data_IF_999728539925
#
_entry.id   IF_999728539925
#
_cell.length_a   1.000
_cell.length_b   1.000
_cell.length_c   1.000
_cell.angle_alpha   90.00
_cell.angle_beta   90.00
_cell.angle_gamma   90.00
#
_symmetry.space_group_name_H-M   'P 1'
#
loop_
_entity.id
_entity.type
_entity.pdbx_description
1 polymer ?
#
# COMPACT_ATOMS: atom_id res chain seq x y z
N UNK A 1 6.07 -20.41 4.58
CA UNK A 1 5.96 -18.91 4.60
C UNK A 1 5.91 -18.47 6.09
N UNK A 2 6.87 -17.38 6.60
CA UNK A 2 6.95 -17.31 8.38
C UNK A 2 5.75 -16.63 8.31
N UNK A 3 5.30 -15.12 7.90
CA UNK A 3 3.79 -14.27 8.21
C UNK A 3 3.23 -13.75 7.22
N UNK A 4 1.95 -13.90 6.95
CA UNK A 4 1.32 -13.01 6.14
C UNK A 4 0.26 -12.13 7.26
N UNK A 5 0.58 -11.13 6.76
CA UNK A 5 -0.50 -9.76 7.52
C UNK A 5 -1.48 -9.81 6.88
N UNK A 6 -2.31 -10.04 8.38
CA UNK A 6 -4.35 -9.93 7.67
C UNK A 6 -4.33 -8.67 7.21
N UNK A 7 -5.77 -8.49 6.92
CA UNK A 7 -6.72 -6.85 6.80
C UNK A 7 -7.21 -6.56 7.96
N UNK A 8 -6.37 -5.35 8.39
CA UNK A 8 -7.00 -5.24 10.03
C UNK A 8 -7.69 -3.92 10.18
N UNK A 9 -8.05 -3.78 8.51
CA UNK A 9 -8.80 -2.07 8.82
C UNK A 9 -9.79 -2.61 7.58
N UNK A 10 -10.09 -3.92 7.08
CA UNK A 10 -11.68 -4.41 6.48
C UNK A 10 -12.23 -4.38 6.98
N UNK A 11 -13.50 -3.24 6.72
CA UNK A 11 -14.49 -3.53 7.30
C UNK A 11 -14.84 -1.78 8.23
N UNK A 12 -13.85 -1.54 8.13
CA UNK A 12 -13.29 0.14 9.02
C UNK A 12 -13.46 0.89 7.93
N UNK A 13 -12.18 0.42 7.48
CA UNK A 13 -11.56 1.94 6.54
C UNK A 13 -12.15 1.63 4.57
N UNK A 14 -12.14 0.56 4.24
CA UNK A 14 -12.91 0.08 3.55
C UNK A 14 -13.30 -1.27 3.50
N UNK A 15 -14.38 -1.56 2.22
CA UNK A 15 -15.73 -2.88 3.17
C UNK A 15 -14.55 -4.02 3.06
N UNK A 16 -14.72 -5.42 3.86
CA UNK A 16 -14.51 -6.28 3.92
C UNK A 16 -15.15 -6.98 2.56
N UNK A 17 -16.32 -7.21 2.36
CA UNK A 17 -16.88 -7.71 1.29
C UNK A 17 -15.64 -7.44 -0.13
N UNK A 18 -15.32 -8.47 -0.59
CA UNK A 18 -14.69 -8.42 -2.27
C UNK A 18 -15.38 -8.08 -3.14
N UNK A 19 -16.48 -8.79 -3.36
CA UNK A 19 -17.47 -7.86 -4.70
C UNK A 19 -18.20 -6.29 -4.32
N UNK A 20 -18.03 -6.19 -3.01
CA UNK A 20 -18.57 -4.64 -2.94
C UNK A 20 -17.16 -3.93 -2.68
N UNK A 21 -15.86 -4.35 -2.37
CA UNK A 21 -15.08 -3.31 -2.44
C UNK A 21 -14.18 -3.28 -3.60
N UNK A 22 -13.97 -4.20 -4.61
CA UNK A 22 -14.05 -4.25 -6.00
C UNK A 22 -15.02 -3.08 -6.61
N UNK A 23 -16.39 -2.67 -6.40
CA UNK A 23 -17.44 -2.13 -7.19
C UNK A 23 -17.27 -0.87 -6.99
N UNK A 24 -16.98 -0.54 -5.44
CA UNK A 24 -16.72 1.60 -4.73
C UNK A 24 -15.23 1.19 -5.73
N UNK A 25 -13.89 0.53 -5.61
CA UNK A 25 -13.09 1.03 -6.27
C UNK A 25 -13.03 1.21 -7.72
N UNK A 26 -13.75 0.10 -8.36
CA UNK A 26 -14.34 0.85 -9.84
C UNK A 26 -14.87 1.81 -10.05
N UNK A 27 -15.75 2.29 -9.40
CA UNK A 27 -16.75 3.16 -9.39
C UNK A 27 -16.24 4.60 -9.52
N UNK A 28 -15.33 4.68 -8.35
CA UNK A 28 -14.21 5.97 -7.75
C UNK A 28 -13.18 6.10 -8.95
N UNK A 29 -12.81 4.88 -9.65
CA UNK A 29 -12.09 4.98 -10.63
C UNK A 29 -12.12 5.38 -11.94
N UNK A 30 -13.56 4.64 -12.34
CA UNK A 30 -14.81 5.37 -13.79
C UNK A 30 -14.66 7.00 -13.51
N UNK A 31 -14.95 7.60 -12.18
CA UNK A 31 -15.76 9.15 -11.95
C UNK A 31 -14.33 10.09 -11.70
N UNK A 32 -13.14 9.45 -11.62
CA UNK A 32 -11.78 10.01 -11.69
C UNK A 32 -10.64 9.79 -13.14
N UNK A 33 -11.06 9.31 -14.19
CA UNK A 33 -10.60 9.63 -15.26
C UNK A 33 -9.79 10.46 -15.44
N UNK A 34 -8.29 10.44 -15.68
CA UNK A 34 -7.56 11.45 -15.70
C UNK A 34 -7.88 12.03 -17.41
N UNK A 35 -7.52 13.57 -17.55
CA UNK A 35 -7.92 14.01 -18.65
C UNK A 35 -6.38 14.10 -19.72
N UNK A 36 -5.40 14.09 -19.17
CA UNK A 36 -4.04 13.90 -19.27
C UNK A 36 -3.24 12.79 -18.92
N UNK A 37 -2.54 11.82 -20.36
CA UNK A 37 -1.84 10.88 -19.75
C UNK A 37 -0.31 10.70 -19.75
N UNK A 38 -0.02 10.63 -18.41
CA UNK A 38 1.77 10.89 -18.39
C UNK A 38 1.78 9.12 -18.31
N UNK A 39 3.26 9.60 -19.22
CA UNK A 39 3.68 8.69 -19.61
C UNK A 39 4.55 7.37 -18.41
N UNK A 40 5.19 8.02 -18.00
CA UNK A 40 6.07 7.69 -17.06
C UNK A 40 5.94 8.30 -15.41
N UNK A 41 5.39 7.22 -14.45
CA UNK A 41 4.94 7.31 -13.01
C UNK A 41 6.38 6.61 -12.06
N UNK A 42 6.99 7.71 -11.56
CA UNK A 42 8.05 7.12 -10.72
C UNK A 42 7.32 7.01 -9.13
N UNK A 43 6.19 7.80 -9.00
CA UNK A 43 5.61 8.17 -8.00
C UNK A 43 4.33 8.84 -7.44
N UNK A 44 3.81 8.67 -6.94
CA UNK A 44 2.59 9.00 -6.46
C UNK A 44 2.33 9.46 -4.70
N UNK A 45 1.47 10.78 -4.75
CA UNK A 45 1.01 10.64 -3.50
C UNK A 45 -0.38 10.75 -3.06
N UNK A 46 -1.14 9.51 -1.97
CA UNK A 46 -2.37 9.24 -2.37
C UNK A 46 -2.90 9.62 -0.75
N UNK A 47 -4.02 10.13 -0.22
CA UNK A 47 -4.61 10.24 0.99
C UNK A 47 -4.97 8.79 1.57
N UNK A 48 -4.90 8.43 2.82
CA UNK A 48 -5.42 7.16 3.41
C UNK A 48 -6.16 7.12 4.29
N UNK A 49 -7.09 8.51 4.36
CA UNK A 49 -8.49 7.80 5.19
C UNK A 49 -9.02 7.03 4.55
N UNK A 50 -10.30 6.90 5.40
CA UNK A 50 -11.40 5.90 5.10
C UNK A 50 -11.75 6.13 3.85
N UNK A 51 -12.05 5.23 2.47
CA UNK A 51 -12.68 5.28 1.52
C UNK A 51 -13.78 6.11 0.98
N UNK A 52 -14.94 6.09 2.25
CA UNK A 52 -15.72 6.62 2.09
C UNK A 52 -15.12 8.39 2.11
N UNK A 53 -14.12 8.67 2.83
CA UNK A 53 -13.58 10.21 2.64
C UNK A 53 -12.76 10.46 1.66
N UNK A 54 -11.74 9.55 1.25
CA UNK A 54 -10.50 9.87 0.66
C UNK A 54 -10.59 9.01 -0.72
N UNK A 55 -11.23 7.93 -0.61
CA UNK A 55 -11.37 7.25 -2.05
C UNK A 55 -11.20 7.85 -2.91
N UNK A 56 -12.02 8.44 -3.67
CA UNK A 56 -12.17 9.32 -5.01
C UNK A 56 -10.89 10.06 -4.84
N UNK A 57 -10.43 10.55 -3.99
CA UNK A 57 -9.20 11.78 -4.38
C UNK A 57 -7.79 10.68 -4.54
N UNK A 58 -7.55 9.16 -3.49
CA UNK A 58 -7.16 8.48 -3.97
C UNK A 58 -7.11 7.53 -5.36
N UNK A 59 -8.34 7.87 -6.00
CA UNK A 59 -8.96 7.08 -7.38
C UNK A 59 -7.77 8.07 -8.58
N UNK A 60 -8.18 9.44 -8.33
CA UNK A 60 -7.07 10.22 -9.44
C UNK A 60 -5.61 9.49 -9.19
N UNK A 61 -5.17 9.53 -8.17
CA UNK A 61 -3.97 9.12 -8.40
C UNK A 61 -3.98 7.83 -9.19
N UNK A 62 -3.77 7.15 -8.69
CA UNK A 62 -4.28 5.27 -9.31
C UNK A 62 -4.43 4.97 -10.28
N UNK A 63 -5.40 5.75 -11.10
CA UNK A 63 -6.24 6.19 -12.63
C UNK A 63 -5.19 5.99 -13.24
N UNK A 64 -3.75 7.17 -12.90
CA UNK A 64 -2.77 7.41 -13.61
C UNK A 64 -1.88 5.88 -13.98
N UNK A 65 -2.27 4.88 -12.96
CA UNK A 65 -1.22 3.62 -13.73
C UNK A 65 -2.05 2.58 -14.13
N UNK A 66 -3.44 3.52 -14.82
CA UNK A 66 -4.38 2.06 -15.48
C UNK A 66 -3.24 1.92 -16.58
N UNK A 67 -3.09 0.21 -17.35
CA UNK A 67 -2.71 0.16 -18.66
C UNK A 67 -1.16 -0.07 -18.41
N UNK A 68 -0.43 0.54 -17.00
CA UNK A 68 1.14 0.01 -16.94
C UNK A 68 1.37 -0.71 -16.59
N UNK A 69 2.71 -1.09 -16.39
CA UNK A 69 3.33 -2.62 -15.71
C UNK A 69 4.65 -1.81 -14.43
N UNK A 70 4.50 -2.28 -13.44
CA UNK A 70 5.73 -2.21 -12.22
C UNK A 70 5.70 -3.24 -11.78
N UNK A 71 7.04 -4.07 -11.99
CA UNK A 71 6.98 -5.73 -11.24
C UNK A 71 7.43 -5.32 -9.47
N UNK A 72 7.29 -4.11 -9.18
CA UNK A 72 7.40 -3.56 -7.49
C UNK A 72 7.22 -2.08 -7.56
N UNK A 73 6.12 -2.00 -6.35
CA UNK A 73 5.55 -0.97 -5.60
C UNK A 73 6.47 -0.93 -4.44
N UNK A 74 6.91 0.48 -4.16
CA UNK A 74 7.15 0.48 -2.26
C UNK A 74 5.99 1.42 -2.07
N UNK A 75 5.42 1.07 -1.21
CA UNK A 75 5.14 1.90 -0.16
C UNK A 75 5.33 2.45 1.32
N UNK A 76 5.35 3.31 1.33
CA UNK A 76 5.96 4.11 2.21
C UNK A 76 4.67 4.87 3.01
N UNK A 77 4.63 4.75 4.66
CA UNK A 77 3.84 5.54 5.30
C UNK A 77 4.28 6.23 6.58
N UNK A 78 3.85 7.27 7.52
CA UNK A 78 4.05 6.99 8.93
C UNK A 78 3.49 5.97 9.35
N UNK A 79 3.99 6.02 10.85
CA UNK A 79 3.42 5.21 11.52
C UNK A 79 2.49 6.04 12.63
N UNK A 80 1.41 5.48 12.54
CA UNK A 80 0.03 6.24 13.56
C UNK A 80 0.05 5.48 14.95
N UNK A 81 0.46 3.91 14.81
CA UNK A 81 0.09 3.39 16.09
C UNK A 81 0.76 2.63 17.02
N UNK A 82 2.75 3.06 16.76
CA UNK A 82 3.47 2.45 17.18
C UNK A 82 4.67 3.46 17.06
N UNK A 83 5.44 3.88 17.60
CA UNK A 83 6.76 4.87 18.06
C UNK A 83 7.81 3.67 17.92
N UNK A 84 8.77 3.93 17.06
CA UNK A 84 9.88 3.36 16.97
C UNK A 84 10.94 4.47 16.17
N UNK A 85 12.36 4.35 16.32
CA UNK A 85 12.75 4.76 15.76
C UNK A 85 13.54 4.51 14.45
N UNK A 86 13.71 5.70 13.17
CA UNK A 86 13.94 4.72 11.95
C UNK A 86 13.14 4.87 11.59
N UNK A 87 13.32 3.45 9.93
CA UNK A 87 12.44 2.91 9.18
C UNK A 87 12.22 1.77 8.89
N UNK A 88 11.12 0.81 9.26
CA UNK A 88 11.05 -0.03 9.20
C UNK A 88 10.50 -0.97 7.81
N UNK A 89 10.97 -1.67 7.34
CA UNK A 89 10.83 -2.72 5.82
C UNK A 89 9.99 -3.85 6.79
N UNK A 90 8.80 -4.27 5.81
CA UNK A 90 8.32 -5.26 6.91
C UNK A 90 8.38 -6.98 6.58
N UNK A 91 9.10 -7.62 7.75
CA UNK A 91 10.05 -8.91 7.94
C UNK A 91 9.14 -9.62 6.77
N UNK A 92 7.62 -9.64 6.90
CA UNK A 92 7.09 -10.70 7.07
C UNK A 92 6.73 -11.13 5.08
N UNK A 93 6.01 -11.88 4.50
CA UNK A 93 6.20 -12.78 3.69
C UNK A 93 5.01 -12.03 2.58
N UNK A 94 3.79 -11.69 3.09
CA UNK A 94 2.72 -10.63 2.45
C UNK A 94 1.81 -10.00 3.03
N UNK A 95 0.75 -9.37 2.34
CA UNK A 95 -0.27 -8.59 2.61
C UNK A 95 -1.41 -9.18 2.28
N UNK A 96 -2.50 -9.78 3.03
CA UNK A 96 -3.70 -10.04 2.77
C UNK A 96 -4.09 -8.81 2.55
N UNK A 97 -5.40 -8.45 1.67
CA UNK A 97 -6.61 -8.00 1.89
C UNK A 97 -7.73 -8.76 1.11
N UNK A 98 -9.02 -8.64 1.58
CA UNK A 98 -10.23 -8.99 0.94
C UNK A 98 -9.88 -9.19 -0.62
N UNK A 99 -8.90 -8.16 -1.60
CA UNK A 99 -9.19 -8.56 -2.72
C UNK A 99 -7.72 -9.90 -2.90
N UNK A 100 -7.19 -10.48 -1.98
CA UNK A 100 -6.12 -11.55 -1.96
C UNK A 100 -4.72 -11.10 -1.68
N UNK A 101 -4.12 -11.74 -1.88
CA UNK A 101 -2.15 -11.77 -1.13
C UNK A 101 -1.42 -11.04 -2.23
N UNK A 102 -0.69 -9.98 -1.51
CA UNK A 102 0.06 -9.21 -2.11
C UNK A 102 1.74 -10.02 -1.56
N UNK A 103 2.52 -10.46 -2.57
CA UNK A 103 3.75 -10.71 -1.92
C UNK A 103 4.65 -9.71 -1.57
N UNK A 104 5.33 -9.67 -0.24
CA UNK A 104 6.59 -8.71 -0.49
C UNK A 104 8.01 -9.11 -1.51
N UNK A 105 8.88 -8.34 -1.86
CA UNK A 105 9.64 -7.97 -2.28
C UNK A 105 11.03 -8.31 -1.55
N UNK A 106 11.13 -9.61 -1.16
CA UNK A 106 12.33 -9.58 -0.05
C UNK A 106 13.57 -9.26 -0.51
N UNK A 107 13.50 -9.55 -1.68
CA UNK A 107 15.52 -9.17 -2.49
C UNK A 107 15.62 -8.30 -2.48
N UNK A 108 14.76 -6.91 -2.75
CA UNK A 108 14.55 -6.00 -2.87
C UNK A 108 14.69 -5.10 -1.25
N UNK A 109 13.54 -5.60 -0.17
CA UNK A 109 13.81 -5.13 1.01
C UNK A 109 15.19 -5.17 1.59
N UNK A 110 15.90 -6.18 1.16
CA UNK A 110 17.35 -6.27 2.07
C UNK A 110 18.46 -5.91 1.17
N UNK A 111 18.08 -5.07 0.22
CA UNK A 111 18.58 -4.22 -0.41
C UNK A 111 18.21 -2.72 0.11
N UNK A 112 17.13 -2.21 0.79
CA UNK A 112 17.27 -1.12 1.38
C UNK A 112 17.70 -1.03 2.69
N UNK A 113 18.09 -2.32 3.46
CA UNK A 113 18.99 -1.57 5.06
C UNK A 113 20.23 -1.13 5.09
N UNK A 114 20.28 -0.32 5.63
CA UNK A 114 21.80 0.35 6.33
C UNK A 114 22.18 -0.53 7.23
N UNK A 115 23.51 -0.29 7.85
CA UNK A 115 24.79 -0.90 7.94
C UNK A 115 24.43 0.09 9.75
N UNK A 116 23.94 1.27 9.75
CA UNK A 116 23.79 1.87 10.87
C UNK A 116 22.23 1.63 11.33
N UNK A 117 21.38 0.61 10.69
CA UNK A 117 20.65 0.42 11.28
C UNK A 117 19.40 1.58 11.40
N UNK A 118 19.08 2.47 10.26
CA UNK A 118 18.18 3.55 10.22
C UNK A 118 17.12 2.71 9.70
N UNK A 119 17.57 2.39 8.38
CA UNK A 119 16.16 1.32 7.71
C UNK A 119 16.72 -0.26 8.18
N UNK A 120 15.68 -0.79 8.96
CA UNK A 120 15.84 -2.05 9.26
C UNK A 120 14.79 -3.07 8.76
N UNK A 121 14.67 -4.58 9.12
CA UNK A 121 13.56 -5.30 8.39
C UNK A 121 12.40 -5.50 9.82
N UNK A 122 11.10 -5.20 10.31
CA UNK A 122 10.96 -5.60 11.58
C UNK A 122 9.14 -5.81 10.66
N UNK A 123 8.74 -5.66 12.57
CA UNK A 123 7.06 -5.58 12.10
C UNK A 123 6.58 -4.42 12.78
N UNK A 124 7.57 -3.70 13.29
CA UNK A 124 7.50 -1.97 14.07
C UNK A 124 6.49 -1.63 13.29
N UNK A 125 5.89 -0.96 13.56
CA UNK A 125 4.60 -0.01 12.45
C UNK A 125 3.59 -0.82 11.71
N UNK A 126 4.23 -1.78 11.74
CA UNK A 126 3.10 -2.81 10.75
C UNK A 126 1.97 -3.39 10.89
N UNK A 127 1.67 -3.61 12.41
CA UNK A 127 0.47 -5.06 13.06
C UNK A 127 -0.46 -3.63 12.83
N UNK A 128 -0.49 -2.54 13.34
CA UNK A 128 -1.96 -1.93 13.42
C UNK A 128 -2.07 -0.73 12.15
N UNK A 129 -1.22 -0.11 11.77
CA UNK A 129 -0.81 0.45 10.89
C UNK A 129 -1.64 0.80 9.40
N UNK A 130 -2.61 1.51 9.50
CA UNK A 130 -4.25 1.21 8.00
C UNK A 130 -3.20 2.39 6.71
N UNK A 131 -2.28 3.31 7.29
CA UNK A 131 -1.93 4.14 6.26
C UNK A 131 -1.60 3.43 4.74
N UNK A 132 -0.87 2.48 5.07
CA UNK A 132 -0.22 1.72 4.28
C UNK A 132 -1.52 0.44 3.56
N UNK A 133 -2.17 0.03 4.50
CA UNK A 133 -2.86 -0.98 4.36
C UNK A 133 -4.13 -0.58 3.09
N UNK A 134 -4.41 0.69 3.29
CA UNK A 134 -5.52 1.42 2.68
C UNK A 134 -5.14 1.73 1.09
N UNK A 135 -4.01 1.36 0.72
CA UNK A 135 -3.59 1.77 -0.80
C UNK A 135 -3.74 0.32 -1.50
N UNK A 136 -3.37 -0.95 -0.61
CA UNK A 136 -3.22 -2.43 -1.01
C UNK A 136 -4.47 -2.32 -1.98
N UNK A 137 -5.45 -2.29 -1.86
CA UNK A 137 -7.08 -2.46 -2.88
C UNK A 137 -6.94 -1.68 -4.09
N UNK A 138 -6.85 -0.45 -4.04
CA UNK A 138 -6.00 0.13 -5.40
C UNK A 138 -5.02 -0.12 -5.87
N UNK A 139 -4.11 -0.50 -5.71
CA UNK A 139 -3.39 -1.25 -6.06
C UNK A 139 -3.57 -2.29 -6.88
N UNK A 140 -3.95 -3.22 -6.28
CA UNK A 140 -4.72 -4.74 -6.81
C UNK A 140 -5.40 -4.43 -7.99
N UNK A 141 -6.13 -3.08 -7.46
CA UNK A 141 -7.43 -2.98 -8.98
C UNK A 141 -6.87 -2.50 -10.20
N UNK A 142 -5.88 -2.24 -9.93
CA UNK A 142 -4.85 -1.30 -11.72
C UNK A 142 -3.87 -1.48 -11.83
N UNK A 143 -3.25 -2.36 -11.53
CA UNK A 143 -1.62 -3.39 -11.79
C UNK A 143 -2.35 -4.74 -11.26
N UNK A 144 -1.14 -5.48 -12.26
CA UNK A 144 -1.51 -7.15 -11.89
C UNK A 144 0.24 -7.71 -11.78
N UNK A 145 0.77 -8.86 -11.20
CA UNK A 145 1.88 -9.22 -11.23
C UNK A 145 2.69 -8.41 -10.71
N UNK A 146 2.88 -8.18 -9.44
CA UNK A 146 3.94 -7.17 -8.91
C UNK A 146 4.09 -7.87 -7.61
N UNK A 147 5.03 -7.37 -7.20
CA UNK A 147 5.48 -7.51 -5.54
C UNK A 147 5.47 -6.21 -5.26
N UNK A 148 5.14 -5.79 -3.72
CA UNK A 148 5.25 -4.59 -2.60
C UNK A 148 6.51 -4.64 -2.05
N UNK A 149 7.22 -3.96 -1.53
CA UNK A 149 7.82 -3.01 -0.43
C UNK A 149 7.30 -2.46 0.41
N UNK A 150 6.78 -2.59 1.98
CA UNK A 150 6.36 -2.19 2.84
C UNK A 150 6.67 -1.52 3.65
N UNK A 151 6.92 -0.22 3.73
CA UNK A 151 8.01 0.49 4.58
C UNK A 151 7.08 1.71 5.47
N UNK A 152 7.05 1.31 7.20
CA UNK A 152 6.70 2.52 7.34
C UNK A 152 7.72 3.09 8.42
N UNK A 153 7.84 4.99 8.43
CA UNK A 153 8.70 5.33 8.98
C UNK A 153 7.70 6.07 10.93
N UNK A 154 9.05 5.13 11.57
CA UNK A 154 8.33 5.49 13.08
C UNK A 154 8.65 6.67 13.43
N UNK A 155 9.98 7.27 13.29
CA UNK A 155 10.63 8.70 13.56
C UNK A 155 10.45 9.64 12.15
N UNK A 156 10.20 11.14 11.66
CA UNK A 156 9.98 11.90 10.95
C UNK A 156 10.76 13.30 11.02
N UNK A 157 10.84 13.05 12.12
CA UNK A 157 12.00 14.39 12.56
C UNK A 157 12.97 14.45 11.66
#
# INVERSE_FOLDING_TARGET
>A
MNYVRPAQVAGYFYPSNPDKLKKDISLMLDVTKPKEKINKIFGLVAPHAGYVYSGKTAAHAYNLLVGKKYERVVIISPSHSEYFPGISVFEGDAYETPLGILKVDKEFREKLLTDDGVIFTGYEGHRREHALEVQLPFLQSVLQDFKIVPVVMGDQS
#
